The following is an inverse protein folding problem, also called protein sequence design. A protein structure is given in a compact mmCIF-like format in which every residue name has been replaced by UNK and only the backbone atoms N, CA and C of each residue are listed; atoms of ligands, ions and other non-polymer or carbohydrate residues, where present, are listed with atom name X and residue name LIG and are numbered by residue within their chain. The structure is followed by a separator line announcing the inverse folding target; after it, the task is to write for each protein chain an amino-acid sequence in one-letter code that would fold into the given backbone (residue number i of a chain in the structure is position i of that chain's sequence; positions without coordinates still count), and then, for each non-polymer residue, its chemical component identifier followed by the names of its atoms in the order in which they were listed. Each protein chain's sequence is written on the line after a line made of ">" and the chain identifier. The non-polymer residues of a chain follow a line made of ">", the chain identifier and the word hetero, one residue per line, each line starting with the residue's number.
data_IF_031930536099
#
_entry.id   IF_031930536099
#
_cell.length_a   1.000
_cell.length_b   1.000
_cell.length_c   1.000
_cell.angle_alpha   90.00
_cell.angle_beta   90.00
_cell.angle_gamma   90.00
#
_symmetry.space_group_name_H-M   'P 1'
#
loop_
_entity.id
_entity.type
_entity.pdbx_description
1 polymer ?
#
# COMPACT_ATOMS: atom_id res chain seq x y z
N UNK A 1 -13.73 -45.28 8.72
CA UNK A 1 -12.75 -46.08 8.68
C UNK A 1 -11.37 -45.82 9.39
N UNK A 2 -10.65 -45.62 10.63
CA UNK A 2 -9.18 -44.87 11.14
C UNK A 2 -8.15 -46.01 11.73
N UNK A 3 -8.51 -47.38 11.79
CA UNK A 3 -7.72 -48.23 11.51
C UNK A 3 -6.38 -48.27 10.72
N UNK A 4 -6.81 -47.94 9.47
CA UNK A 4 -5.57 -48.05 8.17
C UNK A 4 -5.27 -46.77 8.56
N UNK A 5 -5.98 -45.72 8.12
CA UNK A 5 -4.50 -44.40 9.19
C UNK A 5 -3.74 -44.51 10.12
N UNK A 6 -4.20 -45.10 11.36
CA UNK A 6 -3.31 -45.63 12.29
C UNK A 6 -2.09 -46.27 11.75
N UNK A 7 -2.53 -47.44 10.97
CA UNK A 7 -1.15 -47.90 10.41
C UNK A 7 -0.19 -47.04 8.89
N UNK A 8 -0.91 -46.16 7.98
CA UNK A 8 -0.07 -45.17 7.70
C UNK A 8 0.64 -44.33 8.63
N UNK A 9 0.36 -43.57 9.59
CA UNK A 9 0.72 -43.04 10.33
C UNK A 9 1.98 -43.47 11.13
N UNK A 10 1.47 -45.01 11.83
CA UNK A 10 2.58 -46.25 12.15
C UNK A 10 3.69 -45.85 11.30
N UNK A 11 3.44 -46.35 10.06
CA UNK A 11 4.45 -46.55 8.76
C UNK A 11 5.37 -45.16 8.46
N UNK A 12 4.63 -43.93 8.24
CA UNK A 12 5.47 -42.73 8.25
C UNK A 12 6.47 -42.51 9.57
N UNK A 13 5.91 -42.49 10.66
CA UNK A 13 6.52 -42.26 11.76
C UNK A 13 8.01 -43.03 11.93
N UNK A 14 7.78 -44.40 11.29
CA UNK A 14 9.43 -45.55 11.42
C UNK A 14 10.00 -45.17 10.26
N UNK A 15 9.25 -44.68 9.13
CA UNK A 15 10.58 -44.66 8.07
C UNK A 15 11.00 -43.10 8.23
N UNK A 16 10.58 -42.04 8.75
CA UNK A 16 11.38 -40.95 9.42
C UNK A 16 12.16 -41.17 10.11
N UNK A 17 12.19 -42.32 11.01
CA UNK A 17 13.06 -42.56 12.17
C UNK A 17 14.35 -43.41 11.71
N UNK A 18 13.70 -44.13 10.12
CA UNK A 18 15.29 -44.92 9.27
C UNK A 18 14.63 -46.44 9.48
N UNK A 19 13.66 -46.89 10.03
CA UNK A 19 13.38 -47.95 9.74
C UNK A 19 12.72 -48.47 8.40
N UNK A 20 13.31 -50.24 7.90
CA UNK A 20 12.97 -50.68 6.56
C UNK A 20 11.38 -50.63 6.09
N UNK A 21 11.28 -50.48 4.79
CA UNK A 21 10.11 -51.01 4.15
C UNK A 21 9.79 -52.68 4.63
N UNK A 22 10.96 -53.51 4.52
CA UNK A 22 10.89 -54.43 4.31
C UNK A 22 10.59 -54.87 6.29
N UNK A 23 11.33 -54.76 7.20
CA UNK A 23 11.23 -54.76 8.86
C UNK A 23 9.36 -54.07 8.96
N UNK A 24 8.55 -53.46 8.04
CA UNK A 24 7.57 -52.91 8.39
C UNK A 24 6.64 -53.44 7.53
N UNK A 25 6.67 -54.43 7.00
CA UNK A 25 5.90 -55.19 6.23
C UNK A 25 5.08 -54.29 5.10
N UNK A 26 5.98 -53.51 4.57
CA UNK A 26 5.47 -52.21 3.30
C UNK A 26 6.00 -52.01 2.20
N UNK A 27 4.90 -52.49 1.02
CA UNK A 27 5.69 -52.40 -0.29
C UNK A 27 6.19 -50.78 -0.65
N UNK A 28 7.46 -50.89 -1.85
CA UNK A 28 8.03 -49.68 -2.07
C UNK A 28 7.39 -48.81 -2.55
N UNK A 29 6.03 -49.08 -3.29
CA UNK A 29 5.46 -47.94 -3.90
C UNK A 29 4.49 -47.27 -2.85
N UNK A 30 4.41 -47.92 -1.61
CA UNK A 30 3.54 -47.61 -0.61
C UNK A 30 4.32 -46.64 0.41
N UNK A 31 5.71 -47.26 0.79
CA UNK A 31 6.72 -45.91 1.09
C UNK A 31 7.25 -44.61 0.61
N UNK A 32 7.04 -44.75 -0.86
CA UNK A 32 7.63 -43.80 -1.30
C UNK A 32 6.34 -42.89 -1.60
N UNK A 33 4.90 -43.23 -1.95
CA UNK A 33 4.33 -42.36 -1.84
C UNK A 33 3.71 -41.72 -0.37
N UNK A 34 3.98 -42.10 0.86
CA UNK A 34 3.92 -41.90 2.41
C UNK A 34 5.10 -41.22 2.39
N UNK A 35 6.29 -41.33 1.98
CA UNK A 35 7.19 -40.19 2.34
C UNK A 35 7.45 -38.85 1.76
N UNK A 36 6.76 -38.88 -0.01
CA UNK A 36 6.44 -38.00 -0.36
C UNK A 36 5.58 -36.90 -0.02
N UNK A 37 4.12 -37.57 0.99
CA UNK A 37 2.94 -36.60 1.50
C UNK A 37 3.88 -36.22 2.71
N UNK A 38 4.70 -36.48 3.59
CA UNK A 38 5.47 -36.47 4.67
C UNK A 38 6.34 -35.08 4.22
N UNK A 39 6.96 -35.04 3.39
CA UNK A 39 7.69 -33.92 2.53
C UNK A 39 7.13 -32.93 2.49
N UNK A 40 5.99 -33.39 1.56
CA UNK A 40 4.49 -32.21 1.24
C UNK A 40 4.03 -31.33 2.04
N UNK A 41 3.43 -31.90 3.22
CA UNK A 41 3.26 -31.74 4.98
C UNK A 41 4.26 -30.59 5.45
N UNK A 42 5.46 -30.99 5.54
CA UNK A 42 6.93 -30.34 5.69
C UNK A 42 6.81 -28.92 5.10
N UNK A 43 6.51 -29.26 3.91
CA UNK A 43 6.96 -27.87 2.97
C UNK A 43 5.34 -27.01 2.82
N UNK A 44 4.20 -27.77 3.43
CA UNK A 44 2.99 -26.78 3.37
C UNK A 44 3.53 -25.89 4.94
N UNK A 45 3.43 -26.57 5.73
CA UNK A 45 4.06 -26.16 7.26
C UNK A 45 4.84 -25.03 7.12
N UNK A 46 6.12 -24.78 6.47
CA UNK A 46 7.08 -23.90 5.93
C UNK A 46 6.59 -22.98 5.54
N UNK A 47 5.74 -23.07 3.95
CA UNK A 47 5.08 -21.99 3.64
C UNK A 47 4.00 -21.39 4.62
N UNK A 48 3.27 -22.00 5.11
CA UNK A 48 2.36 -21.19 6.09
C UNK A 48 3.04 -20.61 7.05
N UNK A 49 3.95 -21.19 7.48
CA UNK A 49 4.86 -20.70 8.55
C UNK A 49 5.35 -18.71 7.85
N UNK A 50 5.95 -18.98 6.43
CA UNK A 50 6.46 -17.57 6.15
C UNK A 50 5.07 -16.96 5.56
N UNK A 51 3.90 -17.49 5.28
CA UNK A 51 3.05 -16.95 4.79
C UNK A 51 2.41 -16.00 6.15
N UNK A 52 2.50 -16.66 7.54
CA UNK A 52 2.16 -15.99 8.51
C UNK A 52 2.91 -14.79 9.00
N UNK A 53 3.82 -15.12 8.62
CA UNK A 53 5.30 -14.04 8.72
C UNK A 53 5.16 -12.80 8.07
N UNK A 54 4.92 -13.65 6.74
CA UNK A 54 4.60 -11.90 5.74
C UNK A 54 3.21 -11.57 5.61
N UNK A 55 2.28 -12.14 6.24
CA UNK A 55 0.96 -11.47 6.58
C UNK A 55 1.44 -11.00 7.77
N UNK A 56 1.86 -10.97 8.44
CA UNK A 56 2.26 -9.98 10.01
C UNK A 56 3.32 -8.71 9.56
N UNK A 57 4.14 -8.96 8.61
CA UNK A 57 4.83 -8.17 8.12
C UNK A 57 3.86 -6.91 7.63
N UNK A 58 3.23 -7.60 6.22
CA UNK A 58 2.39 -6.97 4.92
C UNK A 58 1.29 -6.18 5.93
N UNK A 59 0.83 -7.32 7.20
CA UNK A 59 -0.53 -6.06 7.84
C UNK A 59 0.07 -4.95 8.21
N UNK A 60 1.44 -5.26 9.10
CA UNK A 60 1.78 -4.03 9.55
C UNK A 60 2.22 -3.00 8.38
N UNK A 61 2.78 -3.41 7.46
CA UNK A 61 3.40 -2.49 6.00
C UNK A 61 1.95 -1.70 5.40
N UNK A 62 0.63 -2.45 5.56
CA UNK A 62 -0.28 -1.90 5.09
C UNK A 62 -0.86 -0.76 5.93
N UNK A 63 -0.79 -0.28 7.06
CA UNK A 63 -0.84 0.41 7.66
C UNK A 63 -0.11 1.75 7.69
N UNK A 64 1.14 1.00 7.07
CA UNK A 64 2.10 2.20 7.51
C UNK A 64 1.99 2.99 5.88
N UNK A 65 1.54 2.33 5.04
CA UNK A 65 1.47 3.63 3.98
C UNK A 65 0.32 3.86 3.76
N UNK A 66 -1.13 4.02 4.67
CA UNK A 66 -2.45 4.35 4.87
C UNK A 66 -1.45 5.61 5.56
N UNK A 67 -1.48 5.24 6.81
CA UNK A 67 -0.72 6.42 8.16
C UNK A 67 0.14 7.33 7.29
N UNK A 68 1.26 6.76 6.67
CA UNK A 68 2.09 8.16 5.98
C UNK A 68 1.98 8.24 4.46
N UNK A 69 0.65 8.13 3.95
CA UNK A 69 0.02 8.65 2.06
C UNK A 69 0.39 9.97 2.74
N UNK A 70 -0.19 11.04 3.69
CA UNK A 70 0.04 12.51 3.67
C UNK A 70 1.69 12.99 3.33
N UNK A 71 2.40 12.32 4.40
CA UNK A 71 3.54 12.72 4.17
C UNK A 71 4.35 12.56 2.96
N UNK A 72 4.20 11.35 2.15
CA UNK A 72 4.52 10.78 1.01
C UNK A 72 3.91 11.73 0.07
N UNK A 73 2.57 12.32 0.09
CA UNK A 73 2.45 13.02 -0.56
C UNK A 73 2.62 14.73 -0.41
N UNK A 74 2.89 15.03 0.97
CA UNK A 74 3.50 16.59 1.10
C UNK A 74 4.71 16.37 0.68
N UNK A 75 5.98 15.72 0.69
CA UNK A 75 7.13 15.40 0.23
C UNK A 75 7.06 15.11 -1.34
N UNK A 76 6.12 14.63 -2.16
CA UNK A 76 6.56 14.88 -3.48
C UNK A 76 5.81 16.00 -4.04
N UNK A 77 4.80 16.83 -3.62
CA UNK A 77 4.55 18.06 -3.59
C UNK A 77 5.41 19.33 -3.56
N UNK A 78 6.21 19.34 -2.53
CA UNK A 78 7.28 19.84 -1.73
C UNK A 78 8.53 19.58 -3.41
N UNK A 79 8.41 18.57 -3.77
CA UNK A 79 9.64 18.70 -4.94
C UNK A 79 8.96 18.99 -6.35
N UNK A 80 7.55 18.82 -6.11
CA UNK A 80 6.90 19.57 -7.33
C UNK A 80 6.39 20.89 -7.80
N UNK A 81 6.61 21.85 -6.44
CA UNK A 81 6.85 23.18 -6.17
C UNK A 81 7.84 23.32 -6.65
N UNK A 82 9.30 23.17 -6.02
CA UNK A 82 10.63 23.62 -6.49
C UNK A 82 10.81 23.30 -7.66
N UNK A 83 10.14 22.03 -8.65
CA UNK A 83 9.97 21.94 -9.90
C UNK A 83 9.50 23.29 -10.68
N UNK A 84 8.45 23.42 -10.37
CA UNK A 84 7.18 24.10 -11.02
C UNK A 84 7.73 25.91 -10.78
N UNK A 85 8.65 26.39 -10.14
CA UNK A 85 9.10 27.56 -9.92
C UNK A 85 10.60 27.61 -10.84
N UNK A 86 11.26 26.37 -10.83
CA UNK A 86 12.16 26.45 -11.36
C UNK A 86 11.25 26.56 -13.13
N UNK A 87 10.84 25.93 -13.16
CA UNK A 87 9.96 26.43 -14.99
C UNK A 87 9.47 27.48 -14.81
N UNK A 88 8.76 27.70 -14.20
CA UNK A 88 8.14 28.98 -14.34
C UNK A 88 9.05 29.85 -14.65
N UNK A 89 10.11 30.46 -13.81
CA UNK A 89 11.41 30.89 -13.72
C UNK A 89 12.16 31.20 -15.13
N UNK A 90 12.41 29.67 -16.06
CA UNK A 90 12.85 29.57 -17.31
C UNK A 90 11.88 30.04 -18.38
N UNK A 91 9.96 29.81 -18.09
CA UNK A 91 9.59 30.77 -19.04
C UNK A 91 9.47 31.78 -18.95
N UNK A 92 9.43 32.49 -17.36
CA UNK A 92 9.52 33.95 -17.62
C UNK A 92 10.75 34.76 -17.99
N UNK A 93 11.67 34.25 -17.66
CA UNK A 93 12.56 34.84 -18.59
C UNK A 93 13.42 34.39 -20.06
N UNK A 94 12.68 33.34 -20.54
CA UNK A 94 12.81 33.43 -22.05
C UNK A 94 11.38 34.11 -22.54
N UNK A 95 10.64 34.67 -21.66
CA UNK A 95 9.12 35.82 -22.62
C UNK A 95 10.51 36.94 -22.21
N UNK A 96 10.94 37.62 -21.13
CA UNK A 96 11.11 38.88 -20.68
C UNK A 96 12.57 39.09 -22.10
N UNK A 97 13.47 37.61 -21.90
CA UNK A 97 14.54 37.62 -23.02
C UNK A 97 13.73 37.98 -24.37
N UNK A 98 13.22 37.89 -24.89
CA UNK A 98 12.17 37.76 -25.97
C UNK A 98 11.68 39.44 -26.48
N UNK A 99 11.11 40.19 -25.28
CA UNK A 99 10.49 41.14 -24.88
C UNK A 99 11.74 42.41 -25.04
N UNK A 100 12.73 42.10 -24.38
CA UNK A 100 13.93 42.91 -24.67
C UNK A 100 14.79 42.69 -25.97
N UNK A 101 14.74 41.68 -26.62
CA UNK A 101 15.41 41.55 -27.94
C UNK A 101 14.18 42.25 -29.10
N UNK A 102 12.80 42.52 -28.46
CA UNK A 102 12.28 43.23 -29.59
C UNK A 102 12.49 44.39 -30.07
N UNK A 103 12.62 44.81 -28.47
CA UNK A 103 13.21 46.23 -28.11
C UNK A 103 14.41 46.82 -28.88
N UNK A 104 15.01 46.23 -29.66
CA UNK A 104 16.37 46.40 -29.92
C UNK A 104 16.28 46.38 -31.81
N UNK A 105 14.74 46.45 -32.14
CA UNK A 105 14.70 46.20 -33.94
C UNK A 105 13.59 46.94 -34.20
N UNK A 106 13.84 48.66 -34.24
CA UNK A 106 12.79 49.80 -34.21
C UNK A 106 13.02 50.83 -33.89
N UNK A 107 13.28 52.18 -34.41
CA UNK A 107 13.21 53.57 -33.99
C UNK A 107 11.73 54.36 -33.25
N UNK A 108 12.22 54.81 -32.65
CA UNK A 108 11.58 55.74 -31.76
C UNK A 108 10.20 56.21 -31.79
N UNK A 109 9.23 55.91 -30.78
CA UNK A 109 8.54 57.10 -30.67
C UNK A 109 8.09 56.07 -28.72
N UNK A 110 8.21 57.51 -28.50
CA UNK A 110 7.78 58.18 -26.79
C UNK A 110 6.44 57.55 -26.04
N UNK A 111 6.68 56.83 -25.23
CA UNK A 111 5.98 57.01 -24.22
C UNK A 111 6.63 57.15 -22.79
N UNK A 112 6.41 58.43 -22.21
CA UNK A 112 7.68 58.50 -20.82
C UNK A 112 6.64 58.18 -19.87
N UNK A 113 7.63 57.38 -18.71
CA UNK A 113 7.12 57.48 -17.03
C UNK A 113 6.15 56.99 -16.62
N UNK A 114 5.84 55.87 -15.53
CA UNK A 114 4.89 55.92 -14.49
C UNK A 114 4.92 54.50 -13.77
N UNK A 115 6.61 55.01 -12.61
CA UNK A 115 6.39 54.43 -11.21
C UNK A 115 6.04 53.17 -10.97
N UNK A 116 7.17 52.27 -10.35
CA UNK A 116 7.55 51.53 -9.86
C UNK A 116 6.37 51.75 -8.14
N UNK A 117 5.45 50.87 -7.86
CA UNK A 117 5.18 50.90 -6.61
C UNK A 117 5.27 50.01 -5.94
N UNK A 118 6.06 49.26 -5.52
CA UNK A 118 6.23 48.09 -4.21
C UNK A 118 5.28 48.59 -3.16
N UNK A 119 3.94 48.02 -3.27
CA UNK A 119 3.03 47.35 -2.17
C UNK A 119 2.32 46.28 -2.00
N UNK A 120 3.36 45.21 -1.34
CA UNK A 120 3.11 44.19 -0.62
C UNK A 120 2.25 45.04 0.65
N UNK A 121 0.85 44.51 0.09
CA UNK A 121 0.14 44.89 1.38
C UNK A 121 -1.60 43.74 0.99
N UNK A 122 -1.54 43.20 1.48
CA UNK A 122 -2.54 41.99 2.14
C UNK A 122 -4.69 42.52 1.63
N UNK A 123 -5.27 41.13 1.37
CA UNK A 123 -6.16 41.00 2.36
C UNK A 123 -6.55 39.52 1.99
N UNK A 124 -6.39 38.60 2.90
CA UNK A 124 -7.05 37.23 3.06
C UNK A 124 -8.56 37.12 2.97
N UNK A 125 -9.42 37.25 2.16
CA UNK A 125 -10.86 36.98 2.62
C UNK A 125 -11.03 35.30 3.48
N UNK A 126 -11.29 35.44 5.13
CA UNK A 126 -11.77 34.45 5.03
C UNK A 126 -13.48 33.96 4.94
N UNK A 127 -13.73 33.12 4.30
CA UNK A 127 -14.67 32.67 3.57
C UNK A 127 -15.36 31.49 4.50
N UNK A 128 -15.42 32.80 5.58
CA UNK A 128 -16.52 31.80 6.73
C UNK A 128 -18.05 30.75 6.01
N UNK A 129 -18.09 30.07 5.45
CA UNK A 129 -19.24 29.45 5.54
C UNK A 129 -19.32 28.29 6.17
N UNK A 130 -20.13 28.82 6.82
CA UNK A 130 -21.14 27.65 8.39
C UNK A 130 -22.09 26.66 7.04
N UNK A 131 -21.63 25.39 6.98
CA UNK A 131 -22.70 24.48 6.98
C UNK A 131 -22.98 23.36 8.15
N UNK A 132 -23.59 23.16 8.64
CA UNK A 132 -24.79 21.67 9.35
C UNK A 132 -24.19 20.77 9.23
N UNK A 133 -24.13 20.27 11.08
CA UNK A 133 -23.77 18.80 11.38
C UNK A 133 -24.81 17.97 10.90
N UNK A 134 -25.61 17.25 10.21
CA UNK A 134 -26.01 16.04 9.79
C UNK A 134 -25.43 14.73 10.85
N UNK A 135 -26.40 14.93 12.09
CA UNK A 135 -26.03 14.11 12.77
C UNK A 135 -27.22 12.75 12.28
N UNK A 136 -26.62 11.82 11.35
CA UNK A 136 -27.33 10.64 10.80
C UNK A 136 -27.38 9.60 12.39
N UNK A 137 -28.68 9.53 13.12
CA UNK A 137 -29.04 8.16 13.80
C UNK A 137 -28.90 7.11 13.08
N UNK A 138 -28.50 6.19 13.16
CA UNK A 138 -28.44 4.97 12.99
C UNK A 138 -29.59 4.10 13.88
N UNK A 139 -30.67 4.26 13.74
CA UNK A 139 -31.89 3.55 14.65
C UNK A 139 -31.54 1.69 14.76
N UNK A 140 -31.02 1.84 15.90
CA UNK A 140 -30.99 0.14 16.40
C UNK A 140 -32.86 -0.57 16.50
N UNK A 141 -32.68 -1.49 15.13
CA UNK A 141 -33.37 -2.36 15.63
C UNK A 141 -33.04 -3.89 16.26
N UNK A 142 -33.21 -3.87 17.41
CA UNK A 142 -33.66 -5.48 18.01
C UNK A 142 -34.56 -5.98 17.26
N UNK A 143 -34.06 -7.07 16.89
CA UNK A 143 -35.09 -8.27 17.31
C UNK A 143 -34.46 -9.53 18.07
N UNK A 144 -34.45 -9.72 18.93
CA UNK A 144 -34.19 -10.63 19.84
C UNK A 144 -35.35 -11.99 20.03
N UNK A 145 -34.89 -13.15 20.19
CA UNK A 145 -35.94 -14.22 20.26
C UNK A 145 -36.14 -15.87 19.43
N UNK A 146 -35.54 -16.50 19.84
CA UNK A 146 -35.20 -17.92 20.27
C UNK A 146 -34.81 -19.37 19.23
N UNK A 147 -33.87 -19.69 19.76
CA UNK A 147 -33.84 -21.15 20.19
C UNK A 147 -35.56 -22.40 19.00
N UNK A 148 -35.07 -22.89 18.62
CA UNK A 148 -35.25 -24.49 18.68
C UNK A 148 -34.28 -25.31 18.33
N UNK A 149 -33.77 -26.37 19.03
CA UNK A 149 -33.33 -27.71 19.00
C UNK A 149 -33.73 -28.46 17.67
N UNK A 150 -33.50 -29.18 17.17
CA UNK A 150 -33.70 -30.58 16.99
C UNK A 150 -32.79 -31.55 16.05
#
# INVERSE_FOLDING_TARGET
>A
MRIVKDYNQYVMRNLDRGYTRKELGVSYVKEKRLMVNMRLKKLHEKVKEHQEKIQTVAGMHRNEWVENADRWVAGFLEMFEEGCHKMGTAIRDRIQERLRGQQSRGPTYLLQNGKEDNNDDEEYYDDDDDYEDEEYYAEEEYYDEEEKKK
#
